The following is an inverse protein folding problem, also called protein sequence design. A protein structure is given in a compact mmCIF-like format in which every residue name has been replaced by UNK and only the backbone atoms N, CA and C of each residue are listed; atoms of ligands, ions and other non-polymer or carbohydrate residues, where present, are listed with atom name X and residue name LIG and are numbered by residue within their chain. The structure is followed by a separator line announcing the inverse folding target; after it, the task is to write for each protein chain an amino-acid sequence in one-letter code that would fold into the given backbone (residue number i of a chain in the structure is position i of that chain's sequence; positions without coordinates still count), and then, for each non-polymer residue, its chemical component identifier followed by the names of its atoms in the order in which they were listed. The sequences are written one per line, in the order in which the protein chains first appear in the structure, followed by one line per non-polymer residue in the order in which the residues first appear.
data_IF_990257893891
#
_entry.id   IF_990257893891
#
_cell.length_a   1.000
_cell.length_b   1.000
_cell.length_c   1.000
_cell.angle_alpha   90.00
_cell.angle_beta   90.00
_cell.angle_gamma   90.00
#
_symmetry.space_group_name_H-M   'P 1'
#
loop_
_entity.id
_entity.type
_entity.pdbx_description
1 polymer ?
#
# COMPACT_ATOMS: atom_id res chain seq x y z
N UNK A 1 49.89 -22.48 -12.45
CA UNK A 1 49.02 -21.08 -11.81
C UNK A 1 47.21 -21.38 -12.36
N UNK A 2 46.60 -21.66 -11.86
CA UNK A 2 44.75 -21.46 -12.07
C UNK A 2 44.31 -20.67 -10.66
N UNK A 3 43.75 -19.45 -10.42
CA UNK A 3 43.44 -19.24 -9.21
C UNK A 3 42.36 -19.76 -9.59
N UNK A 4 41.79 -20.83 -8.33
CA UNK A 4 39.64 -20.66 -8.12
C UNK A 4 39.48 -19.70 -7.08
N UNK A 5 39.02 -18.28 -7.35
CA UNK A 5 38.38 -17.85 -6.94
C UNK A 5 37.11 -18.95 -5.86
N UNK A 6 37.03 -18.58 -4.93
CA UNK A 6 36.02 -19.16 -4.30
C UNK A 6 34.75 -18.24 -3.84
N UNK A 7 34.14 -17.50 -4.73
CA UNK A 7 33.38 -16.47 -4.01
C UNK A 7 32.20 -17.11 -3.43
N UNK A 8 31.58 -16.46 -1.51
CA UNK A 8 30.87 -17.38 -0.84
C UNK A 8 29.72 -16.41 -1.43
N UNK A 9 29.40 -15.94 -2.45
CA UNK A 9 28.05 -15.42 -2.90
C UNK A 9 27.64 -16.45 -3.95
N UNK A 10 26.67 -17.10 -4.03
CA UNK A 10 25.90 -17.85 -5.36
C UNK A 10 24.78 -16.82 -5.26
N UNK A 11 25.10 -15.81 -6.58
CA UNK A 11 23.81 -15.34 -6.69
C UNK A 11 22.91 -16.49 -7.67
N UNK A 12 21.83 -17.01 -6.45
CA UNK A 12 20.92 -17.72 -7.21
C UNK A 12 19.66 -16.94 -7.63
N UNK A 13 19.67 -16.20 -8.67
CA UNK A 13 18.70 -16.14 -9.33
C UNK A 13 17.09 -17.17 -8.96
N UNK A 14 16.38 -17.33 -7.88
CA UNK A 14 15.33 -18.20 -7.90
C UNK A 14 14.65 -17.54 -9.54
N UNK A 15 14.16 -18.45 -10.38
CA UNK A 15 13.94 -18.12 -11.32
C UNK A 15 12.30 -18.08 -10.55
N UNK A 16 11.43 -17.10 -10.52
CA UNK A 16 10.27 -17.57 -9.87
C UNK A 16 9.46 -18.52 -11.21
N UNK A 17 8.66 -19.25 -10.44
CA UNK A 17 8.15 -20.82 -11.25
C UNK A 17 6.89 -19.56 -11.98
N UNK A 18 7.20 -19.40 -13.38
CA UNK A 18 5.97 -19.87 -14.27
C UNK A 18 4.34 -18.84 -14.18
N UNK A 19 4.60 -17.86 -13.22
CA UNK A 19 3.11 -16.86 -13.25
C UNK A 19 3.10 -17.00 -15.00
N UNK A 20 2.77 -18.04 -15.50
CA UNK A 20 2.09 -17.58 -16.71
C UNK A 20 0.98 -16.63 -16.98
N UNK A 21 0.95 -15.10 -17.26
CA UNK A 21 0.54 -13.62 -16.91
C UNK A 21 -0.71 -14.92 -18.21
N UNK A 22 -2.29 -14.65 -17.41
CA UNK A 22 -3.26 -14.89 -18.48
C UNK A 22 -3.09 -14.33 -19.43
N UNK A 23 -3.37 -14.88 -20.59
CA UNK A 23 -3.82 -14.76 -21.76
C UNK A 23 -5.11 -13.81 -21.76
N UNK A 24 -5.13 -12.85 -22.47
CA UNK A 24 -6.75 -12.45 -22.17
C UNK A 24 -7.71 -13.03 -22.55
N UNK A 25 -8.98 -13.37 -21.51
CA UNK A 25 -9.72 -13.97 -22.11
C UNK A 25 -10.51 -13.96 -23.28
N UNK A 26 -10.25 -14.84 -24.19
CA UNK A 26 -11.23 -14.76 -25.53
C UNK A 26 -12.32 -15.06 -25.36
N UNK A 27 -13.83 -13.47 -25.48
CA UNK A 27 -14.78 -13.89 -25.46
C UNK A 27 -15.26 -15.16 -26.52
N UNK A 28 -15.65 -15.90 -26.40
CA UNK A 28 -16.32 -16.50 -27.55
C UNK A 28 -17.87 -16.29 -26.98
N UNK A 29 -18.60 -15.59 -27.66
CA UNK A 29 -20.27 -15.10 -28.36
C UNK A 29 -20.43 -16.08 -28.44
N UNK A 30 -21.30 -17.40 -27.90
CA UNK A 30 -22.13 -18.33 -27.84
C UNK A 30 -23.69 -17.54 -27.90
N UNK A 31 -24.03 -17.55 -28.85
CA UNK A 31 -25.58 -16.95 -29.15
C UNK A 31 -26.20 -17.88 -28.08
N UNK A 32 -26.78 -17.39 -27.11
CA UNK A 32 -27.94 -18.04 -26.37
C UNK A 32 -28.96 -16.45 -26.06
N UNK A 33 -30.24 -16.68 -26.97
CA UNK A 33 -31.40 -16.00 -26.70
C UNK A 33 -31.76 -15.85 -25.21
N UNK A 34 -31.64 -14.86 -24.52
CA UNK A 34 -32.38 -15.08 -22.84
C UNK A 34 -33.64 -13.71 -23.30
N UNK A 35 -34.35 -14.04 -24.03
CA UNK A 35 -35.36 -13.06 -23.46
C UNK A 35 -35.61 -12.56 -21.59
N UNK A 36 -35.12 -11.82 -20.91
CA UNK A 36 -35.78 -11.39 -19.71
C UNK A 36 -35.03 -10.59 -18.93
N UNK A 37 -33.65 -10.12 -19.23
CA UNK A 37 -33.14 -9.53 -18.76
C UNK A 37 -32.99 -8.29 -17.78
N UNK A 38 -33.90 -7.59 -18.78
CA UNK A 38 -34.14 -6.10 -18.22
C UNK A 38 -34.91 -6.19 -17.19
N UNK A 39 -36.00 -6.03 -17.15
CA UNK A 39 -37.22 -6.16 -15.96
C UNK A 39 -36.54 -6.70 -14.84
N UNK A 40 -35.53 -7.51 -14.87
CA UNK A 40 -34.93 -8.57 -13.50
C UNK A 40 -33.69 -7.55 -12.76
N UNK A 41 -32.91 -6.90 -13.72
CA UNK A 41 -31.36 -5.76 -13.23
C UNK A 41 -32.15 -4.62 -12.58
N UNK A 42 -33.49 -3.84 -13.18
CA UNK A 42 -33.79 -3.19 -12.78
C UNK A 42 -34.61 -2.95 -11.35
N UNK A 43 -35.22 -4.36 -11.05
CA UNK A 43 -36.47 -4.73 -9.74
C UNK A 43 -35.01 -5.32 -8.98
N UNK A 44 -33.80 -5.42 -9.26
CA UNK A 44 -33.18 -5.74 -8.32
C UNK A 44 -32.01 -4.62 -7.44
N UNK A 45 -31.73 -4.00 -9.19
CA UNK A 45 -30.61 -3.51 -8.44
C UNK A 45 -31.10 -1.65 -8.01
N UNK A 46 -31.24 -1.28 -6.83
CA UNK A 46 -31.61 -0.35 -6.38
C UNK A 46 -30.97 0.38 -6.74
N UNK A 47 -30.93 1.93 -6.58
CA UNK A 47 -30.18 3.35 -6.55
C UNK A 47 -28.84 3.03 -5.75
N UNK A 48 -29.37 2.88 -4.51
CA UNK A 48 -28.40 2.35 -3.42
C UNK A 48 -27.46 1.21 -3.51
N UNK A 49 -27.89 -0.33 -4.16
CA UNK A 49 -26.67 -1.01 -4.64
C UNK A 49 -25.71 -0.20 -5.87
N UNK A 50 -26.13 -0.22 -6.75
CA UNK A 50 -25.60 0.89 -7.94
C UNK A 50 -24.68 1.54 -7.18
N UNK A 51 -25.03 2.54 -5.51
CA UNK A 51 -24.18 3.27 -5.63
C UNK A 51 -22.93 2.74 -4.49
N UNK A 52 -23.51 1.74 -3.98
CA UNK A 52 -22.53 0.71 -3.46
C UNK A 52 -21.39 -0.21 -4.30
N UNK A 53 -21.85 -0.60 -5.53
CA UNK A 53 -20.86 -1.18 -6.30
C UNK A 53 -20.03 0.29 -7.17
N UNK A 54 -20.49 1.18 -7.24
CA UNK A 54 -19.47 2.53 -7.80
C UNK A 54 -18.72 2.50 -6.39
N UNK A 55 -18.91 3.03 -5.45
CA UNK A 55 -18.00 3.20 -4.11
C UNK A 55 -17.28 2.19 -4.20
N UNK A 56 -16.94 0.69 -4.55
CA UNK A 56 -16.13 -0.47 -4.34
C UNK A 56 -15.25 -0.22 -5.68
N UNK A 57 -15.46 0.03 -6.60
CA UNK A 57 -15.74 0.37 -8.11
C UNK A 57 -14.43 1.38 -7.64
N UNK A 58 -15.07 2.03 -7.76
CA UNK A 58 -13.68 4.04 -7.94
C UNK A 58 -12.93 3.60 -6.18
N UNK A 59 -13.34 3.26 -5.59
CA UNK A 59 -12.24 3.67 -4.22
C UNK A 59 -11.58 2.72 -3.95
N UNK A 60 -12.22 1.19 -3.87
CA UNK A 60 -11.46 -0.07 -4.08
C UNK A 60 -10.78 -0.56 -5.11
N UNK A 61 -11.43 -0.50 -5.53
CA UNK A 61 -10.87 -0.65 -7.48
C UNK A 61 -9.87 -0.45 -8.31
N UNK A 62 -10.09 1.08 -8.38
CA UNK A 62 -9.70 1.73 -9.26
C UNK A 62 -7.81 2.05 -8.35
N UNK A 63 -7.90 2.53 -7.20
CA UNK A 63 -6.67 2.41 -6.24
C UNK A 63 -5.99 1.68 -5.92
N UNK A 64 -6.85 0.30 -5.75
CA UNK A 64 -5.94 -1.15 -5.90
C UNK A 64 -5.02 -1.04 -7.87
N UNK A 65 -6.01 -0.78 -8.73
CA UNK A 65 -5.40 -1.44 -9.94
C UNK A 65 -4.28 -0.21 -10.58
N UNK A 66 -4.03 0.89 -9.83
CA UNK A 66 -3.83 1.77 -9.85
C UNK A 66 -2.57 2.43 -8.80
N UNK A 67 -2.52 0.98 -7.67
CA UNK A 67 -1.46 1.27 -7.12
C UNK A 67 -1.25 1.95 -5.82
N UNK A 68 -2.59 3.09 -6.07
CA UNK A 68 -2.75 4.12 -5.09
C UNK A 68 -3.20 3.26 -3.32
N UNK A 69 -2.48 2.70 -2.54
CA UNK A 69 -3.06 2.01 -2.25
C UNK A 69 -3.40 2.65 -0.48
N UNK A 70 -2.44 3.77 -0.54
CA UNK A 70 -2.59 4.99 0.88
C UNK A 70 -3.93 5.20 0.83
N UNK A 71 -4.64 5.18 -0.36
CA UNK A 71 -5.76 6.09 -0.75
C UNK A 71 -7.12 5.28 -0.70
N UNK A 72 -6.82 3.90 -0.25
CA UNK A 72 -8.15 2.81 0.10
C UNK A 72 -8.97 3.21 1.47
N UNK A 73 -10.07 3.71 1.44
CA UNK A 73 -10.61 3.69 2.73
C UNK A 73 -10.20 2.44 3.08
N UNK A 74 -10.15 2.91 4.47
CA UNK A 74 -9.55 1.66 5.59
C UNK A 74 -10.63 1.82 6.83
N UNK A 75 -11.83 2.53 6.78
CA UNK A 75 -12.83 2.32 7.68
C UNK A 75 -13.65 0.66 7.58
N UNK A 76 -13.35 0.33 8.46
CA UNK A 76 -14.12 -1.19 9.32
C UNK A 76 -15.42 -1.06 8.62
N UNK A 77 -15.98 -0.04 9.58
CA UNK A 77 -17.79 -0.67 9.12
C UNK A 77 -18.08 -0.18 7.85
N UNK A 78 -17.98 0.53 7.00
CA UNK A 78 -18.03 0.84 5.65
C UNK A 78 -17.73 -0.44 4.84
N UNK A 79 -16.17 -0.84 5.30
CA UNK A 79 -16.02 -2.52 4.36
C UNK A 79 -17.28 -3.18 4.76
N UNK A 80 -17.55 -4.06 6.13
CA UNK A 80 -18.81 -3.98 6.49
C UNK A 80 -20.01 -4.53 5.36
N UNK A 81 -20.54 -3.14 5.59
CA UNK A 81 -21.60 -2.72 5.25
C UNK A 81 -21.70 -2.80 3.48
N UNK A 82 -20.92 -2.60 2.66
CA UNK A 82 -20.86 -2.75 1.13
C UNK A 82 -20.38 -4.37 0.96
N UNK A 83 -19.81 -5.20 1.81
CA UNK A 83 -19.79 -6.56 1.75
C UNK A 83 -21.05 -7.07 1.82
N UNK A 84 -21.72 -6.85 3.08
CA UNK A 84 -23.27 -7.28 3.63
C UNK A 84 -24.32 -6.85 2.16
N UNK A 85 -24.01 -5.78 1.46
CA UNK A 85 -24.81 -5.66 0.34
C UNK A 85 -24.50 -6.07 -0.90
N UNK A 86 -23.34 -6.96 -1.00
CA UNK A 86 -22.92 -7.33 -1.94
C UNK A 86 -24.06 -8.92 -1.95
N UNK A 87 -23.53 -9.72 -0.92
CA UNK A 87 -23.89 -10.73 -0.43
C UNK A 87 -26.02 -10.75 -0.58
N UNK A 88 -26.36 -9.33 0.03
CA UNK A 88 -27.92 -9.25 -0.19
C UNK A 88 -28.51 -9.58 -1.52
N UNK A 89 -27.15 -8.57 -2.36
CA UNK A 89 -28.10 -8.73 -4.29
C UNK A 89 -27.33 -9.86 -4.68
N UNK A 90 -26.53 -10.73 -4.28
CA UNK A 90 -26.03 -11.70 -4.83
C UNK A 90 -27.26 -13.27 -4.43
N UNK A 91 -27.77 -12.56 -3.55
CA UNK A 91 -29.16 -13.46 -2.94
C UNK A 91 -30.75 -13.56 -3.84
N UNK A 92 -30.73 -12.35 -3.95
CA UNK A 92 -31.48 -11.78 -4.72
C UNK A 92 -31.63 -12.72 -6.56
N UNK A 93 -30.59 -12.59 -7.31
CA UNK A 93 -29.99 -12.35 -8.24
C UNK A 93 -29.58 -14.53 -8.49
N UNK A 94 -30.77 -14.59 -9.52
CA UNK A 94 -30.48 -16.08 -10.20
C UNK A 94 -29.79 -16.17 -11.95
N UNK A 95 -29.18 -15.16 -12.41
CA UNK A 95 -28.65 -14.68 -13.38
C UNK A 95 -26.95 -15.17 -13.18
N UNK A 96 -26.78 -16.06 -13.78
CA UNK A 96 -25.11 -16.84 -13.16
C UNK A 96 -24.05 -15.73 -13.63
N UNK A 97 -24.37 -15.25 -14.79
CA UNK A 97 -23.47 -13.96 -15.56
C UNK A 97 -23.19 -12.92 -14.47
N UNK A 98 -24.53 -12.25 -13.91
CA UNK A 98 -25.00 -11.23 -13.06
C UNK A 98 -23.69 -11.43 -11.56
N UNK A 99 -24.04 -13.09 -10.86
CA UNK A 99 -23.45 -13.50 -10.26
C UNK A 99 -21.77 -13.40 -10.22
N UNK A 100 -21.45 -14.04 -11.01
CA UNK A 100 -19.99 -13.86 -11.41
C UNK A 100 -19.37 -12.57 -11.10
N UNK A 101 -19.51 -11.54 -11.67
CA UNK A 101 -19.64 -9.99 -12.21
C UNK A 101 -19.55 -9.49 -10.38
N UNK A 102 -20.77 -9.94 -9.57
CA UNK A 102 -20.59 -10.05 -8.59
C UNK A 102 -19.64 -9.97 -7.32
N UNK A 103 -19.56 -11.63 -7.59
CA UNK A 103 -18.50 -12.40 -6.91
C UNK A 103 -16.57 -11.47 -7.54
N UNK A 104 -16.83 -11.14 -8.48
CA UNK A 104 -15.24 -10.47 -9.39
C UNK A 104 -15.39 -8.99 -7.99
N UNK A 105 -16.47 -8.37 -7.97
CA UNK A 105 -16.93 -7.64 -7.50
C UNK A 105 -16.47 -7.41 -5.92
N UNK A 106 -16.71 -8.55 -5.66
CA UNK A 106 -16.27 -8.93 -4.14
C UNK A 106 -15.22 -9.50 -3.94
N UNK A 107 -14.83 -9.84 -4.77
CA UNK A 107 -13.25 -10.40 -4.46
C UNK A 107 -11.81 -9.16 -4.80
N UNK A 108 -12.50 -8.15 -5.56
CA UNK A 108 -11.74 -6.20 -5.81
C UNK A 108 -11.89 -6.09 -4.47
N UNK A 109 -13.14 -5.83 -3.72
CA UNK A 109 -13.09 -5.14 -2.31
C UNK A 109 -12.32 -5.95 -1.54
N UNK A 110 -12.40 -7.25 -1.37
CA UNK A 110 -11.16 -7.91 -0.05
C UNK A 110 -9.80 -8.15 -1.20
N UNK A 111 -9.86 -8.18 -1.99
CA UNK A 111 -8.39 -7.86 -2.69
C UNK A 111 -7.97 -6.52 -2.41
N UNK A 112 -8.27 -5.34 -2.45
CA UNK A 112 -8.03 -3.76 -2.12
C UNK A 112 -7.63 -3.67 -1.21
N UNK A 113 -8.21 -4.20 0.19
CA UNK A 113 -8.26 -4.38 1.31
C UNK A 113 -6.85 -5.37 2.04
N UNK A 114 -6.82 -6.27 1.29
CA UNK A 114 -5.63 -7.01 1.46
C UNK A 114 -4.55 -6.29 0.76
N UNK A 115 -4.67 -5.94 -0.10
CA UNK A 115 -3.24 -5.37 -0.88
C UNK A 115 -3.21 -3.41 0.25
N UNK A 116 -4.40 -2.79 0.44
CA UNK A 116 -3.64 -1.95 1.55
C UNK A 116 -2.91 -2.37 2.45
N UNK A 117 -3.46 -3.33 3.31
CA UNK A 117 -2.32 -3.89 4.39
C UNK A 117 -1.57 -4.80 3.80
N UNK A 118 -0.74 -5.35 3.05
CA UNK A 118 0.33 -5.77 2.36
C UNK A 118 1.37 -4.77 2.07
N UNK A 119 1.04 -3.42 1.35
CA UNK A 119 1.85 -2.32 1.41
C UNK A 119 1.67 -1.61 3.05
N UNK A 120 0.99 -1.94 3.71
CA UNK A 120 1.42 -1.29 5.16
C UNK A 120 2.43 -1.98 5.55
N UNK A 121 2.09 -3.45 5.64
CA UNK A 121 3.40 -3.98 6.12
C UNK A 121 4.59 -4.26 5.62
N UNK A 122 4.64 -3.82 4.08
CA UNK A 122 5.90 -3.42 3.45
C UNK A 122 6.28 -1.81 3.94
N UNK A 123 5.84 -0.94 3.91
CA UNK A 123 5.97 0.21 4.37
C UNK A 123 6.88 0.20 6.05
N UNK A 124 6.30 -0.04 6.97
CA UNK A 124 7.03 -0.88 8.38
C UNK A 124 8.08 -2.00 8.01
N UNK A 125 8.39 -2.67 6.96
CA UNK A 125 9.69 -2.83 6.87
C UNK A 125 10.86 -2.24 6.31
N UNK A 126 10.56 -2.19 5.59
CA UNK A 126 11.13 -0.39 4.81
C UNK A 126 11.43 0.48 6.20
N UNK A 127 10.67 1.12 7.01
CA UNK A 127 10.83 1.37 8.01
C UNK A 127 12.17 1.10 9.19
N UNK A 128 11.80 -0.25 9.69
CA UNK A 128 12.54 -1.43 10.56
C UNK A 128 14.16 -1.09 9.30
N UNK A 129 14.09 -1.70 8.92
CA UNK A 129 14.85 -1.25 7.91
C UNK A 129 16.00 -0.25 7.76
N UNK A 130 15.01 0.89 7.48
CA UNK A 130 15.83 2.50 7.82
C UNK A 130 16.75 2.24 9.20
N UNK A 131 16.03 2.43 10.14
CA UNK A 131 15.95 2.10 11.84
C UNK A 131 17.22 1.34 12.00
N UNK A 132 17.72 0.16 11.54
CA UNK A 132 18.31 -0.93 11.81
C UNK A 132 19.70 -0.38 10.96
N UNK A 133 19.54 0.28 9.74
CA UNK A 133 21.23 0.86 9.42
C UNK A 133 21.26 1.72 9.78
N UNK A 134 20.74 2.91 10.68
CA UNK A 134 21.35 3.97 11.43
C UNK A 134 21.72 3.52 12.44
N UNK A 135 21.56 2.72 13.05
CA UNK A 135 22.50 1.61 14.12
C UNK A 135 23.26 1.60 13.96
N UNK A 136 23.28 0.53 12.86
CA UNK A 136 24.93 0.04 12.58
C UNK A 136 25.80 1.79 12.17
N UNK A 137 25.19 2.55 11.56
CA UNK A 137 26.14 3.42 10.99
C UNK A 137 26.80 4.02 12.50
N UNK A 138 25.56 4.09 13.54
CA UNK A 138 26.23 4.94 14.90
C UNK A 138 27.23 3.68 14.95
N UNK A 139 27.20 2.70 15.62
CA UNK A 139 27.70 1.43 15.76
C UNK A 139 28.97 1.94 15.24
N UNK A 140 29.11 1.75 14.20
CA UNK A 140 30.63 1.60 13.25
C UNK A 140 31.35 3.23 13.33
N UNK A 141 30.21 4.39 13.08
CA UNK A 141 31.14 5.78 13.35
C UNK A 141 31.81 5.93 14.91
N UNK A 142 30.55 5.25 16.20
CA UNK A 142 31.71 5.38 17.23
C UNK A 142 32.50 3.62 17.85
N UNK A 143 33.14 3.05 17.08
CA UNK A 143 34.02 2.35 17.23
C UNK A 143 35.40 2.64 16.91
N UNK A 144 36.04 3.52 16.16
CA UNK A 144 37.05 3.89 15.49
C UNK A 144 37.34 5.61 15.83
N UNK A 145 36.70 6.34 16.65
CA UNK A 145 36.96 7.71 16.58
C UNK A 145 37.77 8.39 17.91
N UNK A 146 39.35 8.11 17.59
CA UNK A 146 40.13 8.77 18.86
C UNK A 146 40.66 10.25 17.95
N UNK A 147 39.36 11.21 18.48
CA UNK A 147 39.50 12.16 18.71
C UNK A 147 40.95 12.94 19.14
N UNK A 148 41.77 13.40 17.71
CA UNK A 148 42.93 13.58 18.36
C UNK A 148 42.66 15.51 18.24
N UNK A 149 42.38 16.20 19.53
CA UNK A 149 41.93 17.20 19.28
C UNK A 149 43.57 18.28 18.73
N UNK A 150 44.22 18.89 17.26
CA UNK A 150 44.42 19.91 17.25
C UNK A 150 44.10 21.18 17.51
N UNK A 151 44.58 21.78 18.54
CA UNK A 151 44.65 22.95 18.86
C UNK A 151 45.01 23.53 18.13
N UNK A 152 44.03 24.86 17.02
CA UNK A 152 43.88 26.00 16.74
C UNK A 152 42.85 26.41 16.63
N UNK A 153 42.65 27.99 17.39
CA UNK A 153 41.95 28.53 17.89
C UNK A 153 41.81 29.95 17.28
N UNK A 154 40.68 29.85 16.10
CA UNK A 154 40.09 30.86 15.22
C UNK A 154 38.31 31.23 15.44
N UNK A 155 38.43 32.37 16.18
CA UNK A 155 36.79 32.56 16.51
C UNK A 155 35.56 33.11 15.64
N UNK A 156 34.82 31.42 14.82
CA UNK A 156 33.77 31.89 14.16
C UNK A 156 33.16 31.79 14.91
N UNK A 157 31.52 32.84 14.92
CA UNK A 157 30.02 32.57 15.47
C UNK A 157 28.94 31.79 14.50
N UNK A 158 28.91 30.60 14.78
CA UNK A 158 27.62 30.21 13.65
C UNK A 158 26.34 29.95 14.80
N UNK A 159 25.03 30.55 14.42
CA UNK A 159 24.03 30.28 14.98
C UNK A 159 23.45 29.34 13.98
N UNK A 160 23.33 28.00 14.69
CA UNK A 160 22.71 26.69 14.32
C UNK A 160 21.49 26.82 14.85
N UNK A 161 20.22 26.63 14.19
CA UNK A 161 18.55 26.46 14.75
C UNK A 161 18.51 24.78 14.30
N UNK A 162 18.74 24.04 15.45
CA UNK A 162 17.74 22.53 15.27
C UNK A 162 16.43 22.30 15.25
N UNK A 163 15.71 21.61 14.23
CA UNK A 163 14.36 21.54 14.56
C UNK A 163 14.48 20.04 14.82
N UNK A 164 13.48 19.66 15.49
CA UNK A 164 13.37 18.26 15.60
C UNK A 164 11.77 18.09 15.14
N UNK A 165 11.93 17.29 13.83
CA UNK A 165 10.39 17.11 13.45
C UNK A 165 9.79 15.85 14.22
N UNK A 166 8.49 15.88 14.09
CA UNK A 166 7.88 14.71 14.67
C UNK A 166 8.01 13.35 14.12
N UNK A 167 7.48 12.56 15.04
CA UNK A 167 7.88 11.13 14.05
C UNK A 167 7.44 11.14 12.73
N UNK A 168 5.79 11.18 12.94
CA UNK A 168 5.05 10.97 11.19
C UNK A 168 5.70 11.48 10.35
N UNK A 169 6.61 13.16 10.85
CA UNK A 169 6.87 13.88 9.43
C UNK A 169 8.76 13.71 8.75
N UNK A 170 9.54 12.75 10.10
CA UNK A 170 10.58 12.11 9.75
C UNK A 170 10.13 10.84 8.63
N UNK A 171 9.51 10.19 9.06
CA UNK A 171 9.22 9.05 8.38
C UNK A 171 8.53 9.26 7.09
N UNK A 172 7.55 10.30 6.81
CA UNK A 172 7.54 10.72 5.57
C UNK A 172 8.16 11.09 4.81
N UNK A 173 9.41 11.78 5.09
CA UNK A 173 10.48 11.73 4.44
C UNK A 173 11.55 11.09 4.21
N UNK A 174 11.46 10.32 4.85
CA UNK A 174 11.89 8.60 4.60
C UNK A 174 11.51 7.94 3.85
N UNK A 175 10.78 7.88 3.48
CA UNK A 175 9.70 7.00 2.61
C UNK A 175 8.96 7.32 1.56
N UNK A 176 8.47 8.36 1.74
CA UNK A 176 8.72 9.71 0.04
C UNK A 176 9.32 10.24 -0.32
N UNK A 177 10.38 10.86 0.40
CA UNK A 177 11.46 12.35 0.34
C UNK A 177 10.50 13.22 0.91
N UNK A 178 11.34 14.36 0.27
CA UNK A 178 11.33 15.79 0.86
C UNK A 178 10.07 16.30 0.29
N UNK A 179 9.12 16.85 0.18
CA UNK A 179 7.81 17.52 -0.16
C UNK A 179 8.74 18.86 -1.05
N UNK A 180 8.10 18.98 -2.40
CA UNK A 180 8.24 20.09 -2.62
C UNK A 180 7.89 21.37 -2.41
N UNK A 181 8.68 22.29 -2.73
CA UNK A 181 8.83 23.81 -1.83
C UNK A 181 7.36 24.11 -2.55
N UNK A 182 6.29 24.36 -1.69
CA UNK A 182 5.08 25.40 -1.45
C UNK A 182 4.18 24.20 -1.83
N UNK A 183 4.19 22.80 -1.74
CA UNK A 183 3.67 21.99 -1.58
C UNK A 183 2.92 20.92 -0.48
N UNK A 184 3.95 21.31 0.66
CA UNK A 184 3.63 20.49 1.54
C UNK A 184 3.59 19.36 1.66
N UNK A 185 3.46 18.90 3.09
CA UNK A 185 3.14 16.93 2.84
C UNK A 185 1.49 16.98 3.10
N UNK A 186 1.53 15.50 1.75
CA UNK A 186 0.00 14.71 1.17
C UNK A 186 -0.51 14.15 2.69
N UNK A 187 -1.32 15.15 2.80
CA UNK A 187 -2.31 14.65 3.81
C UNK A 187 -3.00 13.31 4.14
N UNK A 188 -3.34 12.29 2.67
CA UNK A 188 -3.30 11.22 2.33
C UNK A 188 -2.18 10.06 2.79
N UNK A 189 -1.05 10.38 2.84
CA UNK A 189 -0.11 9.84 2.91
C UNK A 189 0.46 10.04 4.76
N UNK A 190 0.01 11.37 5.10
CA UNK A 190 0.30 11.62 6.23
C UNK A 190 -0.73 10.80 7.29
N UNK A 191 -2.17 10.64 7.08
CA UNK A 191 -3.04 9.74 7.40
C UNK A 191 -2.72 8.36 7.87
N UNK A 192 -2.26 8.03 6.38
CA UNK A 192 -2.13 6.33 6.35
C UNK A 192 -0.36 6.22 7.36
N UNK A 193 0.33 6.96 7.66
CA UNK A 193 1.77 7.02 8.29
C UNK A 193 0.86 6.57 9.94
N UNK A 194 0.13 7.94 9.87
CA UNK A 194 -0.09 8.49 11.36
C UNK A 194 -0.62 6.80 11.89
N UNK A 195 -1.71 6.10 10.89
CA UNK A 195 -2.97 4.76 11.31
C UNK A 195 -1.37 3.78 11.54
N UNK A 196 -0.57 3.54 10.68
CA UNK A 196 0.62 2.61 11.13
C UNK A 196 1.59 3.05 12.08
N UNK A 197 1.52 3.80 12.52
CA UNK A 197 3.08 4.35 13.31
C UNK A 197 1.99 3.77 14.99
N UNK A 198 0.47 4.23 14.99
CA UNK A 198 -0.36 3.88 16.22
C UNK A 198 -0.45 2.81 16.50
N UNK A 199 -0.60 2.02 15.40
CA UNK A 199 -0.97 0.44 15.36
C UNK A 199 0.21 -0.20 16.28
N UNK A 200 1.79 0.48 15.61
CA UNK A 200 2.73 -0.04 16.37
C UNK A 200 3.46 0.61 17.86
N UNK A 201 2.48 1.13 18.20
CA UNK A 201 2.53 1.89 19.85
C UNK A 201 3.61 2.78 19.54
N UNK A 202 4.21 3.81 18.14
CA UNK A 202 4.89 4.87 18.08
C UNK A 202 3.99 5.99 18.33
N UNK A 203 4.53 7.04 19.04
CA UNK A 203 3.90 8.48 18.58
C UNK A 203 4.14 9.13 17.65
N UNK A 204 3.17 9.25 16.93
CA UNK A 204 3.23 10.32 15.40
C UNK A 204 3.54 11.01 15.70
N UNK A 205 3.80 12.15 16.79
CA UNK A 205 3.54 13.59 17.16
C UNK A 205 4.88 13.77 17.96
N UNK A 206 5.37 12.80 18.69
CA UNK A 206 6.57 13.17 19.44
C UNK A 206 7.55 12.47 19.27
#
# INVERSE_FOLDING_TARGET
MSAVSKSFFTNAVIPLSNKKLQVPVSIISGGGGGGGGANELDNVLTASYVNSLNTISKLYGENMANKNYESIPNNYQQYIQLYMVLQQIQSKIKNQNLLLLLKLTQDTLVGAINSYTIYGDNVVLRLDKTYLQGQIDTILSQQNQRVVELATSTGQLSITKTFKLAAVFNYYILIYGMPAYGVGFDPAKISYLVDILTKRGIDPYN
#
